data_IF_813107343868
#
_entry.id   IF_813107343868
#
_cell.length_a   1.000
_cell.length_b   1.000
_cell.length_c   1.000
_cell.angle_alpha   90.00
_cell.angle_beta   90.00
_cell.angle_gamma   90.00
#
_symmetry.space_group_name_H-M   'P 1'
#
loop_
_entity.id
_entity.type
_entity.pdbx_description
1 polymer ?
#
# COMPACT_ATOMS: atom_id res chain seq x y z
N UNK A 1 14.97 -6.98 -33.17
CA UNK A 1 14.73 -7.38 -31.88
C UNK A 1 13.86 -6.21 -30.95
N UNK A 2 12.72 -7.10 -30.95
CA UNK A 2 11.48 -6.44 -30.58
C UNK A 2 11.93 -6.57 -29.00
N UNK A 3 12.45 -5.29 -28.31
CA UNK A 3 12.98 -5.28 -26.41
C UNK A 3 11.92 -5.64 -26.06
N UNK A 4 10.68 -6.02 -26.32
CA UNK A 4 9.55 -6.70 -25.46
C UNK A 4 9.39 -5.88 -24.01
N UNK A 5 9.89 -4.80 -23.70
CA UNK A 5 9.40 -4.89 -22.07
C UNK A 5 8.21 -5.28 -21.87
N UNK A 6 7.86 -6.85 -22.17
CA UNK A 6 6.89 -7.71 -21.37
C UNK A 6 6.64 -6.93 -19.96
N UNK A 7 5.16 -6.68 -19.79
CA UNK A 7 4.61 -6.47 -18.10
C UNK A 7 4.61 -7.30 -17.09
N UNK A 8 5.14 -8.63 -18.50
CA UNK A 8 5.34 -9.96 -17.16
C UNK A 8 6.39 -9.87 -16.25
N UNK A 9 7.40 -9.17 -16.78
CA UNK A 9 8.69 -9.48 -16.04
C UNK A 9 8.60 -8.54 -14.57
N UNK A 10 7.83 -8.29 -14.19
CA UNK A 10 7.73 -7.29 -12.76
C UNK A 10 6.75 -8.11 -11.62
N UNK A 11 6.14 -9.34 -12.03
CA UNK A 11 5.33 -9.87 -11.33
C UNK A 11 5.38 -11.04 -10.51
N UNK A 12 6.41 -11.89 -10.75
CA UNK A 12 7.04 -13.30 -10.51
C UNK A 12 6.93 -13.04 -9.33
N UNK A 13 7.48 -12.29 -8.09
CA UNK A 13 7.82 -12.54 -6.73
C UNK A 13 7.04 -11.43 -6.17
N UNK A 14 5.88 -11.40 -6.64
CA UNK A 14 4.67 -10.04 -6.22
C UNK A 14 3.25 -11.12 -5.37
N UNK A 15 3.26 -11.08 -4.04
CA UNK A 15 1.68 -11.83 -3.37
C UNK A 15 0.72 -10.59 -3.17
N UNK A 16 -0.39 -10.79 -3.83
CA UNK A 16 -1.35 -9.99 -4.35
C UNK A 16 -2.13 -10.11 -2.85
N UNK A 17 -2.55 -8.79 -2.27
CA UNK A 17 -3.39 -8.64 -0.57
C UNK A 17 -4.64 -8.25 -1.26
N UNK A 18 -4.37 -7.06 -1.62
CA UNK A 18 -6.04 -6.31 -2.19
C UNK A 18 -5.92 -5.93 -3.63
N UNK A 19 -7.20 -5.78 -4.51
CA UNK A 19 -7.50 -5.87 -5.47
C UNK A 19 -8.74 -4.83 -5.37
N UNK A 20 -8.45 -3.73 -6.08
CA UNK A 20 -9.60 -2.46 -6.40
C UNK A 20 -10.23 -2.80 -7.70
N UNK A 21 -11.13 -2.88 -8.10
CA UNK A 21 -11.94 -2.82 -9.57
C UNK A 21 -11.90 -1.58 -10.41
N UNK A 22 -10.76 -0.82 -9.90
CA UNK A 22 -10.16 0.39 -10.91
C UNK A 22 -8.71 -0.12 -11.31
N UNK A 23 -8.21 -1.44 -10.77
CA UNK A 23 -7.06 -2.02 -11.12
C UNK A 23 -6.08 -1.58 -10.41
N UNK A 24 -6.29 -1.33 -9.40
CA UNK A 24 -4.76 -0.99 -8.27
C UNK A 24 -4.73 -2.41 -7.45
N UNK A 25 -3.31 -2.83 -7.09
CA UNK A 25 -3.04 -3.93 -6.76
C UNK A 25 -2.23 -3.43 -5.03
N UNK A 26 -2.74 -3.80 -4.15
CA UNK A 26 -1.90 -4.15 -3.29
C UNK A 26 -1.14 -5.63 -3.25
N UNK A 27 0.08 -5.45 -2.90
CA UNK A 27 0.91 -6.45 -3.20
C UNK A 27 2.46 -6.66 -1.76
N UNK A 28 2.81 -7.54 -1.60
CA UNK A 28 3.77 -7.86 -0.83
C UNK A 28 4.74 -8.77 -1.62
N UNK A 29 6.59 -7.44 -1.95
CA UNK A 29 7.72 -7.75 -2.38
C UNK A 29 8.23 -9.71 -1.95
N UNK A 30 8.01 -10.75 -2.06
CA UNK A 30 8.96 -11.51 -1.63
C UNK A 30 9.73 -11.47 -2.67
N UNK A 31 10.45 -11.40 -3.89
CA UNK A 31 11.57 -11.28 -4.39
C UNK A 31 12.73 -10.72 -3.45
N UNK A 32 14.22 -11.15 -3.47
CA UNK A 32 15.40 -10.03 -2.71
C UNK A 32 15.41 -8.77 -3.74
N UNK A 33 15.42 -7.74 -2.63
CA UNK A 33 15.85 -6.34 -3.17
C UNK A 33 15.75 -5.60 -2.38
N UNK A 34 15.90 -4.40 -2.22
CA UNK A 34 15.30 -3.66 -1.24
C UNK A 34 13.89 -3.09 -0.46
N UNK A 35 13.20 -3.80 -1.57
CA UNK A 35 11.43 -3.59 -0.83
C UNK A 35 10.93 -5.14 -0.67
N UNK A 36 12.09 -6.40 0.05
CA UNK A 36 11.70 -7.59 0.14
C UNK A 36 10.97 -7.57 1.86
N UNK A 37 9.87 -8.09 1.67
CA UNK A 37 8.35 -8.24 2.69
C UNK A 37 8.29 -6.87 2.57
N UNK A 38 8.08 -5.46 1.72
CA UNK A 38 7.47 -4.71 2.05
C UNK A 38 5.67 -4.55 1.33
N UNK A 39 5.03 -3.80 1.73
CA UNK A 39 3.41 -3.85 1.09
C UNK A 39 3.82 -2.73 -0.01
N UNK A 40 3.75 -3.20 -1.16
CA UNK A 40 3.85 -2.13 -1.95
C UNK A 40 1.98 -1.91 -2.93
N UNK A 41 1.99 -0.72 -3.27
CA UNK A 41 1.23 -0.26 -4.17
C UNK A 41 1.38 -0.20 -5.42
N UNK A 42 0.79 -0.57 -6.25
CA UNK A 42 1.01 -0.93 -7.70
C UNK A 42 -0.25 -0.34 -8.62
N UNK A 43 0.26 1.00 -9.48
CA UNK A 43 -0.78 1.47 -10.39
C UNK A 43 -0.15 1.58 -11.78
N UNK A 44 -0.68 1.18 -12.42
CA UNK A 44 -0.27 1.23 -14.12
C UNK A 44 0.57 2.30 -15.16
N UNK A 45 -0.10 3.53 -14.06
CA UNK A 45 0.07 4.91 -14.64
C UNK A 45 1.49 5.57 -13.70
N UNK A 46 1.14 5.40 -12.52
CA UNK A 46 1.99 5.90 -11.38
C UNK A 46 3.20 5.17 -11.05
N UNK A 47 3.21 3.77 -11.45
CA UNK A 47 4.16 2.83 -11.00
C UNK A 47 4.07 2.58 -9.54
N UNK A 48 5.14 2.06 -8.96
CA UNK A 48 5.30 1.05 -7.79
C UNK A 48 5.48 1.80 -6.73
N UNK A 49 4.74 2.65 -5.27
CA UNK A 49 5.26 2.85 -4.69
C UNK A 49 4.91 1.84 -3.19
N UNK A 50 6.03 2.23 -2.37
CA UNK A 50 5.94 1.75 -1.13
C UNK A 50 5.02 2.20 -0.23
N UNK A 51 4.32 1.53 0.50
CA UNK A 51 3.06 1.90 1.34
C UNK A 51 3.10 1.21 2.73
N UNK A 52 3.63 0.11 3.04
CA UNK A 52 3.94 -0.27 4.44
C UNK A 52 5.47 -1.12 4.19
N UNK A 53 6.12 -0.69 5.25
CA UNK A 53 7.31 -1.28 5.78
C UNK A 53 7.05 -3.05 5.78
N UNK A 54 6.39 -3.42 6.11
CA UNK A 54 6.07 -4.88 6.49
C UNK A 54 4.10 -4.73 6.53
N UNK A 55 4.00 -6.38 5.96
CA UNK A 55 2.64 -6.56 6.67
C UNK A 55 2.14 -6.83 8.33
N UNK A 56 3.41 -7.00 9.26
CA UNK A 56 3.32 -6.17 10.73
C UNK A 56 2.69 -5.02 10.38
N UNK A 57 3.06 -3.91 10.29
CA UNK A 57 2.90 -2.24 10.29
C UNK A 57 2.14 -2.15 9.30
N UNK A 58 1.38 -2.70 8.18
CA UNK A 58 0.10 -2.44 7.78
C UNK A 58 -1.00 -2.84 8.41
N UNK A 59 -1.23 -4.01 9.28
CA UNK A 59 -2.21 -4.24 10.17
C UNK A 59 -1.86 -3.06 11.47
N UNK A 60 -0.73 -3.16 12.03
CA UNK A 60 -0.54 -2.26 13.01
C UNK A 60 -1.12 -0.60 13.04
N UNK A 61 -0.84 -0.11 11.49
CA UNK A 61 -1.23 0.84 10.95
C UNK A 61 -2.73 1.10 10.61
N UNK A 62 -3.60 -0.14 10.65
CA UNK A 62 -5.13 0.09 10.42
C UNK A 62 -5.75 -0.35 11.59
N UNK A 63 -5.14 -1.04 12.90
CA UNK A 63 -5.67 -0.96 14.11
C UNK A 63 -5.32 0.74 14.65
N UNK A 64 -4.18 1.19 14.87
CA UNK A 64 -4.48 2.89 15.06
C UNK A 64 -5.45 3.37 14.54
N UNK A 65 -5.50 3.60 13.04
CA UNK A 65 -6.67 4.55 12.61
C UNK A 65 -8.16 3.85 13.10
N UNK A 66 -8.06 2.55 12.86
CA UNK A 66 -9.71 2.16 14.06
C UNK A 66 -9.45 2.29 15.29
N UNK A 67 -8.68 2.27 15.85
CA UNK A 67 -8.62 3.13 17.78
C UNK A 67 -8.61 4.77 17.42
N UNK A 68 -8.43 5.10 16.58
CA UNK A 68 -8.22 6.93 16.89
C UNK A 68 -10.06 7.33 15.94
N UNK A 69 -10.09 6.32 15.48
CA UNK A 69 -11.64 6.85 14.94
C UNK A 69 -11.56 7.63 13.58
N UNK A 70 -10.54 7.01 12.50
CA UNK A 70 -9.90 7.51 11.15
C UNK A 70 -11.04 6.68 10.35
N UNK A 71 -12.34 7.30 10.67
CA UNK A 71 -13.06 6.48 9.46
C UNK A 71 -14.56 7.20 9.29
N UNK A 72 -15.15 6.91 8.57
CA UNK A 72 -16.08 7.39 8.13
C UNK A 72 -17.26 6.58 7.76
N UNK A 73 -18.74 6.04 7.82
CA UNK A 73 -19.33 4.63 7.11
C UNK A 73 -20.27 5.77 6.26
N UNK A 74 -19.67 5.89 5.31
CA UNK A 74 -21.37 6.38 4.04
C UNK A 74 -21.20 5.63 3.63
N UNK A 75 -23.18 5.41 3.08
CA UNK A 75 -23.72 4.17 2.55
C UNK A 75 -23.32 2.97 2.46
N UNK A 76 -22.97 2.34 4.07
CA UNK A 76 -22.70 1.05 4.38
C UNK A 76 -21.28 0.67 3.70
N UNK A 77 -20.36 1.44 3.26
CA UNK A 77 -18.94 1.51 2.89
C UNK A 77 -18.35 2.37 3.90
N UNK A 78 -17.10 1.79 4.57
CA UNK A 78 -15.63 2.43 4.88
C UNK A 78 -15.19 3.45 4.07
N UNK A 79 -14.97 4.68 4.30
CA UNK A 79 -14.19 5.93 4.01
C UNK A 79 -12.75 6.25 5.09
N UNK A 80 -12.04 6.30 4.81
CA UNK A 80 -10.65 7.39 5.81
C UNK A 80 -10.94 8.49 5.55
N UNK A 81 -10.79 8.62 6.98
CA UNK A 81 -11.82 9.82 7.86
C UNK A 81 -11.14 11.15 7.34
N UNK A 82 -11.89 12.30 7.34
CA UNK A 82 -11.45 13.44 7.21
C UNK A 82 -9.94 14.28 7.74
N UNK A 83 -9.22 13.52 8.66
CA UNK A 83 -8.46 14.12 9.25
C UNK A 83 -7.09 13.75 8.75
N UNK A 84 -6.63 14.20 7.82
CA UNK A 84 -5.63 13.78 6.75
C UNK A 84 -4.27 13.88 7.16
N UNK A 85 -4.35 15.24 8.12
CA UNK A 85 -3.36 15.51 9.19
C UNK A 85 -2.77 14.20 9.97
N UNK A 86 -3.47 14.19 10.86
CA UNK A 86 -3.47 12.49 11.84
C UNK A 86 -3.37 11.36 11.41
N UNK A 87 -3.99 10.59 10.38
CA UNK A 87 -4.12 9.83 9.49
C UNK A 87 -2.61 9.64 9.10
N UNK A 88 -1.88 10.68 7.77
CA UNK A 88 -0.31 10.70 7.78
C UNK A 88 0.28 10.36 8.61
N UNK A 89 0.30 11.10 9.75
CA UNK A 89 1.25 11.28 10.64
C UNK A 89 1.48 9.91 11.82
N UNK A 90 0.11 8.99 11.54
CA UNK A 90 0.33 7.69 12.34
C UNK A 90 0.77 6.98 11.02
N UNK A 91 0.78 6.87 9.83
CA UNK A 91 1.05 6.46 8.66
C UNK A 91 2.43 6.66 8.45
N UNK A 92 3.38 7.81 8.61
CA UNK A 92 4.84 8.27 8.42
C UNK A 92 5.25 7.69 10.05
N UNK A 93 5.09 7.68 11.24
CA UNK A 93 5.25 7.31 12.18
C UNK A 93 5.75 5.58 12.13
N UNK A 94 4.47 4.61 11.70
CA UNK A 94 4.59 3.61 11.92
C UNK A 94 5.51 2.72 10.79
N UNK A 95 5.35 3.45 9.69
CA UNK A 95 6.15 3.04 8.18
C UNK A 95 6.93 4.28 7.69
N UNK A 96 8.17 4.34 8.43
CA UNK A 96 9.18 5.39 8.52
C UNK A 96 9.72 4.96 6.92
N UNK A 97 10.00 5.86 6.39
CA UNK A 97 10.70 6.04 4.86
C UNK A 97 9.95 5.13 3.73
N UNK A 98 8.42 4.56 3.83
CA UNK A 98 7.35 4.60 2.93
C UNK A 98 7.13 5.76 1.78
N UNK A 99 7.19 5.69 0.73
CA UNK A 99 7.09 6.84 -0.20
C UNK A 99 5.73 7.29 -0.08
N UNK A 100 4.65 6.64 0.58
CA UNK A 100 3.12 6.88 0.69
C UNK A 100 2.89 7.81 1.71
N UNK A 101 3.42 8.24 2.90
CA UNK A 101 3.00 8.65 3.90
C UNK A 101 3.60 9.79 4.33
N UNK A 102 2.97 11.13 3.95
CA UNK A 102 3.56 12.47 4.19
C UNK A 102 3.64 13.56 5.10
#
# INVERSE_FOLDING_TARGET
MDTGDDPEDYQNTWFPLLFSDSGSYRVVECGEGSNQGKVLDYDVESGICVQFNSLESMFLTVHEFWSEGLYTIVNDRIEWSTDYKKFNEIGARLNPGAGYWK
#
